data_IF_315735798411
#
_entry.id   IF_315735798411
#
_cell.length_a   1.000
_cell.length_b   1.000
_cell.length_c   1.000
_cell.angle_alpha   90.00
_cell.angle_beta   90.00
_cell.angle_gamma   90.00
#
_symmetry.space_group_name_H-M   'P 1'
#
loop_
_entity.id
_entity.type
_entity.pdbx_description
1 polymer ?
#
# COMPACT_ATOMS: atom_id res chain seq x y z
N UNK A 1 -10.15 -17.59 18.66
CA UNK A 1 -9.51 -17.11 17.49
C UNK A 1 -8.26 -17.39 17.22
N UNK A 2 -7.31 -17.82 18.38
CA UNK A 2 -5.54 -17.65 18.57
C UNK A 2 -5.30 -19.25 17.69
N UNK A 3 -6.14 -20.14 16.97
CA UNK A 3 -6.00 -20.94 16.31
C UNK A 3 -5.79 -21.35 15.06
N UNK A 4 -6.38 -19.75 14.12
CA UNK A 4 -6.90 -19.68 12.68
C UNK A 4 -5.02 -18.89 12.24
N UNK A 5 -4.64 -18.15 13.24
CA UNK A 5 -3.69 -17.46 13.24
C UNK A 5 -1.87 -18.19 13.27
N UNK A 6 -2.08 -18.94 13.47
CA UNK A 6 -1.14 -20.35 13.66
C UNK A 6 -0.04 -19.92 14.79
N UNK A 7 -0.32 -19.67 15.94
CA UNK A 7 0.03 -19.04 17.18
C UNK A 7 0.39 -20.26 18.38
N UNK A 8 -0.51 -21.24 17.70
CA UNK A 8 -0.62 -22.33 18.59
C UNK A 8 -1.01 -23.70 17.78
N UNK A 9 -0.13 -24.98 18.35
CA UNK A 9 -0.67 -26.03 17.86
C UNK A 9 -2.10 -26.52 18.19
N UNK A 10 -2.77 -26.77 17.36
CA UNK A 10 -4.06 -27.41 17.63
C UNK A 10 -4.33 -29.16 18.05
N UNK A 11 -5.30 -28.85 19.77
CA UNK A 11 -5.88 -29.93 19.69
C UNK A 11 -6.01 -31.39 18.77
N UNK A 12 -6.91 -30.88 17.99
CA UNK A 12 -7.11 -31.22 16.54
C UNK A 12 -7.30 -30.37 15.57
N UNK A 13 -6.67 -30.48 14.33
CA UNK A 13 -7.50 -30.09 12.94
C UNK A 13 -5.90 -29.55 12.49
N UNK A 14 -5.90 -29.63 10.82
CA UNK A 14 -5.04 -29.36 9.79
C UNK A 14 -5.26 -28.31 8.95
N UNK A 15 -4.63 -27.32 9.53
CA UNK A 15 -4.40 -25.94 9.12
C UNK A 15 -3.50 -25.95 7.72
N UNK A 16 -4.46 -25.80 6.47
CA UNK A 16 -3.71 -25.48 4.99
C UNK A 16 -3.76 -24.37 4.68
N UNK A 17 -2.85 -23.36 3.55
CA UNK A 17 -3.20 -22.23 3.22
C UNK A 17 -2.57 -22.81 1.72
N UNK A 18 -3.90 -22.18 1.01
CA UNK A 18 -3.72 -22.29 -0.67
C UNK A 18 -4.74 -21.08 -1.10
N UNK A 19 -3.35 -20.66 -2.02
CA UNK A 19 -2.41 -21.10 -2.49
C UNK A 19 -1.29 -20.23 -1.47
N UNK A 20 0.17 -21.30 -1.49
CA UNK A 20 1.09 -20.22 -0.66
C UNK A 20 1.62 -18.65 -0.40
N UNK A 21 1.02 -17.70 -1.28
CA UNK A 21 1.31 -16.47 -1.73
C UNK A 21 0.64 -15.74 -0.89
N UNK A 22 -0.45 -16.18 0.02
CA UNK A 22 -1.68 -15.57 0.43
C UNK A 22 -0.99 -14.16 1.64
N UNK A 23 -1.09 -13.33 1.29
CA UNK A 23 -0.49 -12.10 2.07
C UNK A 23 -1.76 -11.46 2.95
N UNK A 24 -2.00 -12.46 4.47
CA UNK A 24 -3.06 -11.67 5.27
C UNK A 24 -2.55 -11.04 5.87
N UNK A 25 -2.77 -9.26 5.79
CA UNK A 25 -2.87 -8.68 6.86
C UNK A 25 -4.28 -8.42 8.11
N UNK A 26 -3.33 -8.83 9.45
CA UNK A 26 -3.90 -8.60 10.68
C UNK A 26 -3.74 -7.60 11.13
N UNK A 27 -5.14 -7.05 11.53
CA UNK A 27 -5.09 -5.65 12.42
C UNK A 27 -5.53 -5.98 14.26
N UNK A 28 -4.22 -7.40 14.31
CA UNK A 28 -4.02 -6.95 16.11
C UNK A 28 -2.74 -6.33 16.08
N UNK A 29 -2.90 -5.32 16.69
CA UNK A 29 -1.95 -4.46 17.60
C UNK A 29 -0.15 -4.45 17.09
N UNK A 30 -0.14 -4.12 15.35
CA UNK A 30 0.98 -4.20 14.69
C UNK A 30 1.89 -3.40 13.46
N UNK A 31 1.46 -2.10 13.71
CA UNK A 31 2.19 -1.32 13.01
C UNK A 31 2.87 -0.81 14.34
N UNK A 32 3.91 -0.80 14.27
CA UNK A 32 4.81 0.25 15.23
C UNK A 32 5.55 1.85 14.75
N UNK A 33 5.67 2.98 15.05
CA UNK A 33 5.70 3.51 14.19
C UNK A 33 7.24 3.95 15.24
N UNK A 34 8.34 4.29 13.93
CA UNK A 34 9.32 4.80 14.44
C UNK A 34 9.78 5.91 15.58
N UNK A 35 10.51 5.98 16.29
CA UNK A 35 10.46 6.95 17.43
C UNK A 35 11.11 8.35 16.35
N UNK A 36 10.43 9.59 16.40
CA UNK A 36 10.77 10.74 15.81
C UNK A 36 9.91 10.25 14.42
N UNK A 37 9.46 9.67 14.15
CA UNK A 37 9.26 9.35 12.49
C UNK A 37 8.20 10.42 11.75
N UNK A 38 8.26 10.41 10.80
CA UNK A 38 7.11 11.58 10.23
C UNK A 38 6.38 11.08 9.17
N UNK A 39 5.09 11.51 8.69
CA UNK A 39 4.12 10.94 8.20
C UNK A 39 4.57 10.86 6.89
N UNK A 40 5.47 11.50 6.57
CA UNK A 40 6.17 11.36 5.07
C UNK A 40 7.12 10.25 4.99
N UNK A 41 7.34 9.90 6.16
CA UNK A 41 8.74 9.15 6.31
C UNK A 41 8.00 7.49 6.34
N UNK A 42 7.07 7.31 6.37
CA UNK A 42 6.45 6.59 7.29
C UNK A 42 5.41 6.24 5.36
N UNK A 43 4.40 6.77 5.20
CA UNK A 43 3.63 6.70 3.60
C UNK A 43 4.83 6.54 2.63
N UNK A 44 6.41 6.73 2.78
CA UNK A 44 7.43 6.79 1.90
C UNK A 44 7.91 5.10 1.72
N UNK A 45 7.82 4.68 2.47
CA UNK A 45 7.81 2.94 2.73
C UNK A 45 7.15 2.67 1.92
N UNK A 46 6.15 2.94 1.75
CA UNK A 46 5.31 2.07 0.53
C UNK A 46 5.11 3.40 -0.72
N UNK A 47 6.04 3.93 -1.44
CA UNK A 47 6.61 4.81 -2.33
C UNK A 47 6.12 4.03 -3.65
N UNK A 48 5.44 4.28 -4.80
CA UNK A 48 5.98 4.10 -5.86
C UNK A 48 7.09 4.18 -6.56
N UNK A 49 7.72 3.42 -7.47
CA UNK A 49 8.78 3.50 -8.22
C UNK A 49 8.86 4.36 -9.67
N UNK A 50 7.95 5.53 -9.43
CA UNK A 50 7.20 6.83 -10.72
C UNK A 50 8.28 7.34 -10.99
N UNK A 51 9.02 7.95 -10.32
CA UNK A 51 10.58 8.77 -10.81
C UNK A 51 11.59 8.12 -11.99
N UNK A 52 11.86 6.59 -11.48
CA UNK A 52 12.47 5.74 -11.50
C UNK A 52 12.19 5.45 -12.78
N UNK A 53 10.46 4.97 -13.27
CA UNK A 53 10.18 4.79 -14.21
C UNK A 53 9.65 5.41 -15.64
N UNK A 54 9.65 7.04 -15.34
CA UNK A 54 10.07 8.50 -15.77
C UNK A 54 11.25 8.41 -16.23
N UNK A 55 12.01 8.52 -15.51
CA UNK A 55 13.75 8.76 -15.97
C UNK A 55 13.91 7.29 -16.90
N UNK A 56 13.43 6.12 -16.55
CA UNK A 56 13.99 4.70 -17.61
C UNK A 56 13.34 5.57 -18.70
N UNK A 57 12.02 5.28 -19.02
CA UNK A 57 11.56 6.11 -20.09
C UNK A 57 11.74 7.19 -20.85
N UNK A 58 12.33 7.99 -20.34
CA UNK A 58 13.25 9.31 -20.98
C UNK A 58 14.38 8.41 -21.74
N UNK A 59 15.01 7.90 -20.88
CA UNK A 59 16.30 7.25 -21.81
C UNK A 59 16.21 6.80 -22.89
N UNK A 60 15.34 5.48 -22.59
CA UNK A 60 15.02 4.77 -23.79
C UNK A 60 14.62 5.34 -25.09
N UNK A 61 13.62 6.56 -25.06
CA UNK A 61 13.32 7.50 -26.13
C UNK A 61 14.08 8.32 -26.72
N UNK A 62 15.36 8.09 -25.86
CA UNK A 62 16.53 9.49 -26.17
C UNK A 62 17.31 8.01 -26.84
N UNK A 63 17.24 7.05 -26.73
CA UNK A 63 17.97 5.79 -27.47
C UNK A 63 17.32 5.03 -28.77
N UNK A 64 16.23 5.18 -28.48
CA UNK A 64 15.29 5.06 -29.93
C UNK A 64 15.50 5.90 -30.67
N UNK A 65 15.57 7.28 -30.76
CA UNK A 65 15.54 8.87 -31.12
C UNK A 65 16.87 8.65 -32.00
N UNK A 66 17.91 7.75 -31.44
CA UNK A 66 19.08 7.75 -32.10
C UNK A 66 19.38 6.24 -33.36
N UNK A 67 18.39 4.95 -32.93
CA UNK A 67 18.28 3.90 -33.24
C UNK A 67 17.06 3.45 -33.57
N UNK A 68 16.13 3.92 -34.13
CA UNK A 68 14.75 3.72 -34.21
C UNK A 68 14.12 2.19 -34.81
N UNK A 69 14.95 1.96 -35.71
CA UNK A 69 14.97 0.31 -35.63
C UNK A 69 15.58 -0.72 -35.18
N UNK A 70 15.93 -0.23 -34.05
CA UNK A 70 17.05 -1.51 -32.78
C UNK A 70 15.56 -2.08 -32.32
N UNK A 71 15.22 -3.46 -32.76
CA UNK A 71 13.98 -3.95 -32.01
C UNK A 71 14.45 -4.26 -30.59
N UNK A 72 15.40 -4.20 -29.68
CA UNK A 72 15.61 -4.27 -28.62
C UNK A 72 15.08 -3.11 -27.63
N UNK A 73 15.22 -2.55 -27.98
CA UNK A 73 15.44 -0.59 -27.60
C UNK A 73 13.70 -0.15 -27.75
N UNK A 74 12.88 -0.95 -29.16
CA UNK A 74 11.65 -1.09 -29.19
C UNK A 74 10.64 -1.98 -27.82
N UNK A 75 11.17 -2.90 -27.01
CA UNK A 75 10.66 -3.83 -26.70
C UNK A 75 11.20 -3.39 -25.24
N UNK A 76 12.50 -2.72 -24.80
CA UNK A 76 12.52 -2.28 -24.04
C UNK A 76 11.99 -0.82 -23.18
N UNK A 77 11.13 0.17 -24.62
CA UNK A 77 9.97 0.96 -24.50
C UNK A 77 9.03 0.75 -23.86
N UNK A 78 8.80 -0.82 -24.74
CA UNK A 78 6.87 -1.19 -24.46
C UNK A 78 7.44 -1.43 -22.41
N UNK A 79 7.75 -2.09 -22.17
CA UNK A 79 8.41 -2.33 -20.92
C UNK A 79 8.55 -1.18 -20.55
N UNK A 80 9.25 -0.17 -20.57
CA UNK A 80 9.33 1.56 -19.43
C UNK A 80 7.75 1.94 -19.55
N UNK A 81 7.20 1.98 -20.71
CA UNK A 81 5.62 2.01 -20.26
C UNK A 81 4.97 1.30 -19.42
N UNK A 82 4.54 -0.04 -19.72
CA UNK A 82 3.97 -0.86 -18.65
C UNK A 82 4.62 -0.35 -17.57
N UNK A 83 5.65 -0.32 -16.64
CA UNK A 83 5.97 -0.24 -15.72
C UNK A 83 5.30 1.33 -15.33
N UNK A 84 5.67 2.64 -15.80
CA UNK A 84 5.19 3.76 -15.86
C UNK A 84 4.09 3.56 -15.72
N UNK A 85 3.16 3.15 -16.68
CA UNK A 85 1.32 2.46 -15.88
C UNK A 85 1.08 2.03 -14.63
N UNK A 86 1.80 0.83 -13.85
CA UNK A 86 1.68 0.44 -13.02
C UNK A 86 2.19 1.00 -11.86
N UNK A 87 3.06 2.06 -11.77
CA UNK A 87 3.41 3.09 -10.69
C UNK A 87 2.40 4.38 -10.66
N UNK A 88 2.30 4.22 -12.28
CA UNK A 88 0.87 5.57 -11.72
C UNK A 88 -0.08 5.14 -11.00
N UNK A 89 -0.58 4.09 -11.84
CA UNK A 89 -1.73 3.49 -10.78
C UNK A 89 -2.07 3.18 -9.09
N UNK A 90 -0.43 3.09 -8.63
CA UNK A 90 -0.05 3.05 -7.79
C UNK A 90 -0.41 3.90 -6.74
N UNK A 91 0.16 4.82 -7.47
CA UNK A 91 0.26 6.61 -6.98
C UNK A 91 -0.95 7.13 -6.64
N UNK A 92 -2.20 7.09 -7.60
CA UNK A 92 -3.49 6.88 -7.69
C UNK A 92 -4.32 6.46 -6.70
N UNK A 93 -4.04 4.78 -6.80
CA UNK A 93 -4.63 4.74 -5.80
C UNK A 93 -4.15 4.98 -3.72
N UNK A 94 -2.89 5.03 -3.82
CA UNK A 94 -1.94 5.95 -2.60
C UNK A 94 -3.12 7.13 -2.50
N UNK A 95 -2.98 8.20 -3.57
CA UNK A 95 -3.73 9.30 -3.06
C UNK A 95 -5.38 8.94 -2.66
N UNK A 96 -6.15 7.87 -3.22
CA UNK A 96 -7.49 7.43 -3.26
C UNK A 96 -7.71 7.44 -1.95
N UNK A 97 -6.57 5.94 -1.54
CA UNK A 97 -6.53 5.48 -0.22
C UNK A 97 -6.35 6.72 1.15
N UNK A 98 -5.20 8.17 0.82
CA UNK A 98 -5.14 8.81 1.93
C UNK A 98 -6.40 9.80 2.28
N UNK A 99 -7.15 10.04 0.66
CA UNK A 99 -8.60 10.90 0.71
C UNK A 99 -9.03 9.92 1.75
N UNK A 100 -9.43 8.51 1.46
CA UNK A 100 -10.30 8.35 2.24
C UNK A 100 -10.37 7.73 3.61
N UNK A 101 -9.10 8.14 4.26
CA UNK A 101 -9.29 8.58 5.85
C UNK A 101 -8.84 9.75 5.95
N UNK A 102 -9.05 10.81 5.33
CA UNK A 102 -9.02 12.52 5.51
C UNK A 102 -7.59 12.47 6.25
N UNK A 103 -6.44 11.83 5.71
CA UNK A 103 -5.25 12.18 5.83
C UNK A 103 -4.11 13.18 4.57
N UNK A 104 -4.96 13.78 3.55
CA UNK A 104 -4.36 14.83 2.70
C UNK A 104 -4.10 16.29 2.98
N UNK A 105 -4.91 16.16 3.87
CA UNK A 105 -4.67 18.03 4.45
C UNK A 105 -3.67 17.84 5.69
N UNK A 106 -2.65 16.75 5.96
CA UNK A 106 -1.94 16.64 7.16
C UNK A 106 -0.51 16.76 6.54
N UNK A 107 0.33 17.89 7.38
CA UNK A 107 1.53 18.44 6.25
C UNK A 107 2.63 17.01 6.58
N UNK A 108 3.52 16.26 5.57
CA UNK A 108 3.95 15.02 5.82
C UNK A 108 4.96 15.16 6.49
N UNK A 109 5.45 16.57 7.21
CA UNK A 109 6.52 16.47 7.84
C UNK A 109 6.10 16.41 9.35
N UNK A 110 4.98 16.29 9.73
CA UNK A 110 4.79 16.00 10.40
C UNK A 110 4.83 14.69 11.43
N UNK A 111 5.48 14.95 12.86
CA UNK A 111 5.86 13.74 13.58
C UNK A 111 4.67 12.79 14.06
N UNK A 112 4.72 11.92 14.09
CA UNK A 112 3.71 11.02 14.02
C UNK A 112 3.09 11.09 15.52
N UNK A 113 4.00 11.32 16.30
CA UNK A 113 3.88 11.08 17.71
C UNK A 113 2.77 12.36 18.19
N UNK A 114 2.92 13.30 17.45
CA UNK A 114 1.88 14.15 17.28
C UNK A 114 0.43 14.21 16.94
N UNK A 115 0.45 13.03 16.68
CA UNK A 115 -1.32 12.46 15.82
C UNK A 115 -1.78 12.08 17.09
N UNK A 116 -3.37 12.62 16.98
CA UNK A 116 -4.59 11.53 18.00
C UNK A 116 -4.16 10.19 17.77
N UNK A 117 -4.98 9.29 18.68
CA UNK A 117 -4.95 8.18 18.87
C UNK A 117 -5.90 7.67 17.47
N UNK A 118 -7.23 8.90 17.12
CA UNK A 118 -7.50 8.12 15.62
C UNK A 118 -6.64 8.65 14.58
N UNK A 119 -6.08 9.46 14.59
CA UNK A 119 -5.05 9.83 13.17
C UNK A 119 -4.38 8.86 12.89
N UNK A 120 -3.76 7.83 14.68
CA UNK A 120 -2.70 7.53 14.37
C UNK A 120 -3.38 5.59 13.54
N UNK A 121 -4.62 5.51 14.10
CA UNK A 121 -4.93 4.40 13.69
C UNK A 121 -5.86 4.31 12.14
N UNK A 122 -6.01 5.54 11.38
CA UNK A 122 -6.56 5.65 10.46
C UNK A 122 -4.86 5.65 9.14
N UNK A 123 -4.35 6.46 9.98
CA UNK A 123 -2.31 6.33 9.04
C UNK A 123 -1.89 5.01 9.19
N UNK A 124 -2.20 4.52 10.35
CA UNK A 124 -1.99 2.75 10.40
C UNK A 124 -2.87 1.72 9.08
N UNK A 125 -4.05 2.08 9.18
CA UNK A 125 -5.09 1.46 8.66
C UNK A 125 -4.60 1.80 6.91
N UNK A 126 -4.16 3.09 6.73
CA UNK A 126 -3.75 3.65 5.44
C UNK A 126 -2.56 2.69 4.86
N UNK A 127 -1.59 2.37 5.69
CA UNK A 127 -0.25 1.59 5.38
C UNK A 127 -0.60 0.39 5.13
N UNK A 128 -1.51 -0.43 5.87
CA UNK A 128 -1.59 -1.58 5.51
C UNK A 128 -2.56 -1.58 3.82
N UNK A 129 -3.04 -0.69 3.61
CA UNK A 129 -3.98 -0.83 2.05
C UNK A 129 -3.13 -0.76 1.66
N UNK A 130 -1.91 0.38 1.53
CA UNK A 130 -0.89 0.65 0.78
C UNK A 130 -0.25 -0.49 0.44
N UNK A 131 0.01 -1.90 1.40
CA UNK A 131 0.95 -2.95 0.94
C UNK A 131 0.42 -3.44 0.04
N UNK A 132 -1.26 -3.79 0.02
CA UNK A 132 -1.55 -4.39 -1.06
C UNK A 132 -1.71 -5.65 -0.55
N UNK A 133 -2.45 -6.10 0.69
CA UNK A 133 -2.50 -7.56 1.08
C UNK A 133 -3.82 -7.93 0.10
N UNK A 134 -3.63 -9.31 0.32
CA UNK A 134 -5.10 -10.29 -0.42
C UNK A 134 -5.47 -10.41 0.30
N UNK A 135 -5.55 -10.33 2.08
CA UNK A 135 -6.97 -10.72 2.79
C UNK A 135 -6.76 -9.40 3.89
N UNK A 136 -8.08 -9.00 4.25
CA UNK A 136 -7.68 -7.81 5.54
C UNK A 136 -8.60 -8.54 6.49
N UNK A 137 -7.79 -9.02 7.71
CA UNK A 137 -8.63 -9.56 8.72
C UNK A 137 -8.52 -8.07 10.01
N UNK A 138 -9.90 -7.50 10.11
CA UNK A 138 -10.04 -6.62 11.16
C UNK A 138 -10.82 -6.95 12.40
N UNK A 139 -9.99 -7.26 13.06
CA UNK A 139 -10.95 -7.59 14.39
C UNK A 139 -11.14 -6.01 15.17
N UNK A 140 -12.25 -5.90 15.37
CA UNK A 140 -12.86 -4.81 15.92
C UNK A 140 -12.34 -3.44 15.60
N UNK A 141 -11.92 -2.92 14.10
CA UNK A 141 -11.49 -1.42 13.69
C UNK A 141 -12.24 -0.19 13.54
N UNK A 142 -13.69 -0.47 14.05
CA UNK A 142 -14.27 0.20 13.94
C UNK A 142 -14.71 1.79 14.84
N UNK A 143 -14.33 0.90 15.97
CA UNK A 143 -14.65 2.31 16.98
C UNK A 143 -13.71 3.38 16.70
N UNK A 144 -13.10 3.71 16.06
CA UNK A 144 -11.92 4.89 15.76
C UNK A 144 -12.08 5.47 14.20
N UNK A 145 -13.32 4.56 13.79
CA UNK A 145 -13.35 5.07 12.39
C UNK A 145 -15.17 5.80 12.44
N UNK A 146 -15.62 7.18 12.08
CA UNK A 146 -16.73 7.47 11.79
C UNK A 146 -17.41 6.40 10.37
N UNK A 147 -18.25 6.94 10.40
CA UNK A 147 -19.60 6.15 9.63
C UNK A 147 -19.08 6.30 7.98
N UNK A 148 -18.32 8.03 7.51
CA UNK A 148 -17.91 8.00 6.36
C UNK A 148 -16.55 7.06 5.54
N UNK A 149 -15.75 7.22 6.85
CA UNK A 149 -14.51 6.17 6.56
C UNK A 149 -15.02 4.61 6.70
N UNK A 150 -15.81 4.33 7.33
CA UNK A 150 -15.76 3.05 7.03
C UNK A 150 -16.63 2.62 6.05
N UNK A 151 -17.57 3.36 5.30
CA UNK A 151 -18.30 2.94 4.36
C UNK A 151 -17.64 3.08 2.90
N UNK A 152 -16.38 4.55 3.11
CA UNK A 152 -15.51 3.92 2.47
C UNK A 152 -14.36 3.34 1.92
N UNK A 153 -14.36 2.57 3.88
CA UNK A 153 -13.28 1.09 3.54
C UNK A 153 -14.34 0.31 2.40
N UNK A 154 -15.11 0.12 3.61
CA UNK A 154 -16.27 -1.09 2.92
C UNK A 154 -15.96 -0.87 1.23
N UNK A 155 -16.75 0.15 0.67
CA UNK A 155 -16.41 0.20 -1.01
C UNK A 155 -14.84 0.09 -1.62
N UNK A 156 -13.93 0.58 -1.41
CA UNK A 156 -12.40 0.08 -1.64
C UNK A 156 -12.43 -1.19 -1.61
N UNK A 157 -12.46 -1.97 -0.39
CA UNK A 157 -12.20 -3.49 -0.72
C UNK A 157 -13.24 -4.18 -1.66
N UNK A 158 -14.53 -3.55 -2.07
CA UNK A 158 -15.13 -4.14 -2.75
C UNK A 158 -14.66 -4.05 -4.06
N UNK A 159 -14.38 -2.87 -4.80
CA UNK A 159 -13.87 -2.32 -5.66
C UNK A 159 -12.45 -3.18 -6.06
N UNK A 160 -11.85 -3.71 -5.15
CA UNK A 160 -10.38 -4.70 -5.20
C UNK A 160 -10.63 -5.84 -6.24
#
# INVERSE_FOLDING_TARGET
MDIIAGVQKADSGHVAFTPSELRIGYLRQGISFDQGETIGAYLNRFASNLKECLERLETVCEALATSPDDVLLVNEYDRALRNLDRAQQMEGARLDILSGFQLEDIPQDTLIESLSGGQKVRLALAGVLLEGPHVLLLDEPTNHLDIEMRDWLREWILSY
#
